data_IF_449298437593
#
_entry.id   IF_449298437593
#
_cell.length_a   1.000
_cell.length_b   1.000
_cell.length_c   1.000
_cell.angle_alpha   90.00
_cell.angle_beta   90.00
_cell.angle_gamma   90.00
#
_symmetry.space_group_name_H-M   'P 1'
#
loop_
_entity.id
_entity.type
_entity.pdbx_description
1 polymer ?
#
# COMPACT_ATOMS: atom_id res chain seq x y z
N UNK A 1 -4.97 -28.52 13.45
CA UNK A 1 -4.85 -27.61 12.34
C UNK A 1 -5.12 -26.05 12.78
N UNK A 2 -5.98 -25.00 13.75
CA UNK A 2 -6.50 -24.10 14.18
C UNK A 2 -4.62 -23.35 14.44
N UNK A 3 -3.70 -23.89 14.64
CA UNK A 3 -2.01 -23.44 14.84
C UNK A 3 -1.54 -22.85 13.53
N UNK A 4 -1.51 -23.86 13.00
CA UNK A 4 -1.25 -23.74 11.07
C UNK A 4 -1.78 -22.65 10.27
N UNK A 5 -3.19 -22.39 10.45
CA UNK A 5 -4.25 -21.51 10.08
C UNK A 5 -3.91 -20.16 10.44
N UNK A 6 -3.59 -19.79 12.35
CA UNK A 6 -3.30 -18.77 13.08
C UNK A 6 -1.49 -18.00 12.38
N UNK A 7 -1.34 -19.15 12.02
CA UNK A 7 0.24 -18.86 11.45
C UNK A 7 0.25 -18.08 10.44
N UNK A 8 -0.59 -18.63 9.17
CA UNK A 8 -0.58 -18.87 7.76
C UNK A 8 -1.41 -16.97 8.00
N UNK A 9 -2.61 -16.97 8.86
CA UNK A 9 -2.68 -15.21 9.29
C UNK A 9 -2.02 -14.37 9.50
N UNK A 10 -0.89 -14.76 10.30
CA UNK A 10 0.26 -13.74 10.61
C UNK A 10 0.80 -13.18 9.71
N UNK A 11 1.89 -14.29 9.14
CA UNK A 11 2.45 -14.58 8.42
C UNK A 11 2.02 -13.68 7.11
N UNK A 12 0.48 -14.01 6.39
CA UNK A 12 0.27 -12.78 5.29
C UNK A 12 0.09 -11.51 5.80
N UNK A 13 -0.19 -11.00 7.14
CA UNK A 13 -0.13 -9.80 7.48
C UNK A 13 1.07 -9.35 8.06
N UNK A 14 1.69 -9.62 8.13
CA UNK A 14 3.31 -9.23 8.38
C UNK A 14 4.06 -9.16 7.08
N UNK A 15 3.73 -10.03 6.19
CA UNK A 15 4.15 -10.03 4.36
C UNK A 15 3.99 -8.41 4.31
N UNK A 16 2.57 -8.06 4.07
CA UNK A 16 1.65 -7.57 3.93
C UNK A 16 2.53 -5.97 4.70
N UNK A 17 2.38 -5.75 5.93
CA UNK A 17 2.74 -4.66 6.61
C UNK A 17 4.43 -4.71 6.48
N UNK A 18 5.34 -5.55 6.41
CA UNK A 18 6.76 -5.39 6.41
C UNK A 18 6.86 -4.79 4.70
N UNK A 19 6.51 -5.87 3.39
CA UNK A 19 6.52 -4.60 2.40
C UNK A 19 6.31 -3.27 2.37
N UNK A 20 5.57 -2.94 3.25
CA UNK A 20 4.65 -1.77 3.06
C UNK A 20 6.05 -0.77 4.21
N UNK A 21 6.78 -1.29 5.14
CA UNK A 21 7.91 -0.23 5.21
C UNK A 21 8.75 -0.71 4.72
N UNK A 22 9.36 -1.56 3.95
CA UNK A 22 10.18 -1.30 3.57
C UNK A 22 10.34 -0.99 2.44
N UNK A 23 9.11 -0.96 1.46
CA UNK A 23 9.50 0.10 0.01
C UNK A 23 9.02 1.31 0.93
N UNK A 24 8.10 2.24 1.78
CA UNK A 24 7.63 2.94 1.73
C UNK A 24 9.05 3.99 2.47
N UNK A 25 9.82 3.40 3.64
CA UNK A 25 10.75 4.07 4.55
C UNK A 25 11.96 3.63 3.96
N UNK A 26 12.50 2.57 3.27
CA UNK A 26 13.97 2.03 3.20
C UNK A 26 14.20 2.16 1.18
N UNK A 27 13.28 1.40 0.60
CA UNK A 27 13.74 1.61 -0.90
C UNK A 27 13.62 2.96 -1.78
N UNK A 28 12.81 3.07 -1.04
CA UNK A 28 12.16 4.90 -1.78
C UNK A 28 13.31 5.89 -1.25
N UNK A 29 13.74 5.94 -0.13
CA UNK A 29 14.59 6.97 0.30
C UNK A 29 15.94 6.57 -0.55
N UNK A 30 16.39 5.30 -0.28
CA UNK A 30 17.63 4.71 -1.23
C UNK A 30 17.70 5.13 -2.41
N UNK A 31 16.56 4.40 -3.11
CA UNK A 31 16.37 5.10 -3.86
C UNK A 31 16.75 6.71 -4.92
N UNK A 32 16.03 7.15 -4.35
CA UNK A 32 16.21 8.90 -4.62
C UNK A 32 17.90 9.65 -4.05
N UNK A 33 18.80 8.82 -3.25
CA UNK A 33 19.86 9.01 -2.73
C UNK A 33 20.86 8.63 -3.51
N UNK A 34 20.58 7.16 -4.26
CA UNK A 34 21.52 6.66 -5.38
C UNK A 34 21.69 6.42 -6.39
N UNK A 35 20.54 7.55 -6.55
CA UNK A 35 20.35 7.44 -8.21
C UNK A 35 20.15 9.19 -8.41
N UNK A 36 20.86 9.63 -9.37
CA UNK A 36 21.19 11.21 -9.72
C UNK A 36 20.29 11.32 -10.83
N UNK A 37 19.36 10.81 -11.36
CA UNK A 37 18.43 10.99 -12.37
C UNK A 37 17.21 10.71 -11.47
N UNK A 38 16.70 12.08 -11.47
CA UNK A 38 15.43 11.88 -10.28
C UNK A 38 14.18 10.94 -11.30
N UNK A 39 13.97 10.98 -12.40
CA UNK A 39 13.31 10.62 -13.12
C UNK A 39 13.07 9.49 -13.28
N UNK A 40 14.06 8.40 -13.22
CA UNK A 40 14.60 7.43 -13.50
C UNK A 40 13.91 6.87 -11.95
N UNK A 41 14.41 7.09 -10.96
CA UNK A 41 14.12 7.04 -9.03
C UNK A 41 12.53 6.74 -9.19
N UNK A 42 12.28 7.71 -9.44
CA UNK A 42 10.70 7.99 -9.28
C UNK A 42 10.23 6.51 -10.25
N UNK A 43 10.46 6.40 -11.19
CA UNK A 43 9.53 5.09 -12.02
C UNK A 43 10.27 4.16 -11.52
N UNK A 44 10.95 3.58 -10.88
CA UNK A 44 11.36 2.74 -10.57
C UNK A 44 10.62 3.24 -9.07
N UNK A 45 10.39 3.69 -8.04
CA UNK A 45 9.88 3.68 -7.05
C UNK A 45 8.65 3.69 -7.66
N UNK A 46 7.90 4.21 -8.22
CA UNK A 46 6.30 3.88 -8.70
C UNK A 46 5.94 2.21 -9.25
N UNK A 47 7.25 1.54 -9.71
CA UNK A 47 6.82 0.03 -10.14
C UNK A 47 6.99 -1.15 -9.02
N UNK A 48 7.68 -0.42 -7.53
CA UNK A 48 8.26 -0.91 -6.05
C UNK A 48 6.62 -0.58 -5.84
N UNK A 49 6.40 0.41 -5.63
CA UNK A 49 4.61 -0.18 -5.30
C UNK A 49 3.62 -0.06 -5.71
N UNK A 50 3.79 -0.35 -7.46
CA UNK A 50 2.69 -1.38 -8.19
C UNK A 50 2.86 -2.75 -7.49
N UNK A 51 3.78 -3.37 -7.09
CA UNK A 51 4.16 -4.51 -7.37
C UNK A 51 3.83 -4.60 -5.28
N UNK A 52 3.97 -3.91 -4.40
CA UNK A 52 3.63 -4.16 -3.16
C UNK A 52 1.58 -3.55 -3.09
N UNK A 53 1.11 -2.54 -3.84
CA UNK A 53 -0.17 -2.82 -4.43
C UNK A 53 -1.05 -3.98 -4.98
N UNK A 54 -0.01 -4.83 -5.80
CA UNK A 54 -0.61 -5.96 -5.86
C UNK A 54 -0.71 -7.08 -5.07
N UNK A 55 0.83 -6.95 -4.08
CA UNK A 55 1.05 -7.97 -3.14
C UNK A 55 -0.36 -7.93 -2.03
N UNK A 56 -0.54 -6.16 -1.43
CA UNK A 56 -1.18 -6.01 -0.76
C UNK A 56 -2.67 -6.51 -1.13
N UNK A 57 -3.25 -5.94 -2.19
CA UNK A 57 -4.38 -7.16 -2.47
C UNK A 57 -4.37 -8.29 -2.99
N UNK A 58 -3.58 -9.41 -2.52
CA UNK A 58 -3.58 -10.55 -2.79
C UNK A 58 -3.43 -10.93 -0.85
N UNK A 59 -2.75 -10.20 -0.29
CA UNK A 59 -2.55 -10.45 1.27
C UNK A 59 -4.29 -10.26 2.10
N UNK A 60 -4.82 -8.82 1.46
CA UNK A 60 -5.73 -8.19 2.08
C UNK A 60 -7.52 -9.07 1.48
N UNK A 61 -7.35 -9.81 0.42
CA UNK A 61 -7.88 -10.44 0.10
C UNK A 61 -8.26 -11.68 1.18
N UNK A 62 -7.12 -12.35 1.49
CA UNK A 62 -6.84 -13.67 1.64
C UNK A 62 -7.35 -13.82 3.28
N UNK A 63 -6.80 -12.60 3.75
CA UNK A 63 -6.85 -12.03 5.59
C UNK A 63 -8.40 -11.78 5.34
N UNK A 64 -9.02 -11.31 4.64
CA UNK A 64 -10.64 -11.26 4.56
C UNK A 64 -11.60 -12.06 5.02
N UNK A 65 -11.29 -12.74 3.34
CA UNK A 65 -11.30 -14.05 2.92
C UNK A 65 -11.48 -15.83 4.17
N UNK A 66 -10.12 -15.61 4.77
CA UNK A 66 -9.69 -16.47 5.76
C UNK A 66 -10.80 -15.85 7.64
N UNK A 67 -10.56 -15.05 7.60
CA UNK A 67 -11.81 -14.63 8.85
C UNK A 67 -13.43 -14.75 7.96
N UNK A 68 -13.47 -14.52 7.06
CA UNK A 68 -14.68 -14.38 6.71
C UNK A 68 -15.57 -16.53 6.84
N UNK A 69 -14.37 -17.27 5.95
CA UNK A 69 -14.66 -18.68 6.00
C UNK A 69 -14.78 -19.06 7.37
N UNK A 70 -13.92 -18.54 8.24
CA UNK A 70 -13.40 -19.11 9.90
C UNK A 70 -14.41 -18.52 10.64
N UNK A 71 -15.32 -17.44 10.99
CA UNK A 71 -15.93 -16.48 11.87
C UNK A 71 -17.18 -16.98 11.35
N UNK A 72 -17.70 -16.43 10.08
CA UNK A 72 -18.89 -16.35 9.85
C UNK A 72 -19.10 -14.73 9.25
N UNK A 73 -20.13 -14.84 9.87
CA UNK A 73 -20.83 -13.43 10.46
C UNK A 73 -20.14 -12.78 11.40
N UNK A 74 -19.17 -13.19 12.13
CA UNK A 74 -19.18 -12.95 13.56
C UNK A 74 -17.90 -12.22 13.47
N UNK A 75 -17.19 -12.17 12.30
CA UNK A 75 -16.47 -11.45 11.36
C UNK A 75 -16.14 -9.96 11.49
N UNK A 76 -17.70 -9.47 10.97
CA UNK A 76 -18.23 -8.17 10.65
C UNK A 76 -17.80 -7.40 12.21
N UNK A 77 -18.35 -7.90 12.90
CA UNK A 77 -18.14 -7.64 14.65
C UNK A 77 -17.01 -6.81 14.59
N UNK A 78 -15.73 -8.01 14.11
CA UNK A 78 -14.71 -7.19 14.78
C UNK A 78 -13.90 -6.50 13.94
N UNK A 79 -13.44 -5.26 15.15
CA UNK A 79 -12.60 -4.20 14.49
C UNK A 79 -11.23 -4.60 13.30
N UNK A 80 -10.57 -5.63 13.89
CA UNK A 80 -9.53 -5.90 12.78
C UNK A 80 -10.00 -6.56 11.25
N UNK A 81 -11.61 -6.58 11.19
CA UNK A 81 -12.08 -7.32 9.99
C UNK A 81 -12.23 -5.25 9.06
N UNK A 82 -12.89 -4.48 9.68
CA UNK A 82 -12.72 -3.48 8.87
C UNK A 82 -11.62 -2.44 9.22
N UNK A 83 -10.20 -2.82 9.26
CA UNK A 83 -9.01 -2.63 9.63
C UNK A 83 -8.54 -2.74 8.37
N UNK A 84 -8.41 -4.27 7.97
CA UNK A 84 -8.20 -5.11 6.95
C UNK A 84 -8.52 -4.96 5.94
N UNK A 85 -10.04 -4.22 5.59
CA UNK A 85 -10.37 -4.20 5.04
C UNK A 85 -10.59 -2.52 4.19
N UNK A 86 -10.40 -1.58 5.16
CA UNK A 86 -9.84 -0.42 4.89
C UNK A 86 -8.22 -0.35 4.47
N UNK A 87 -7.67 -0.99 5.08
CA UNK A 87 -6.36 -1.25 4.59
C UNK A 87 -6.46 -1.71 2.99
N UNK A 88 -7.43 -3.42 2.62
CA UNK A 88 -7.44 -3.45 1.07
C UNK A 88 -8.02 -2.06 0.45
N UNK A 89 -8.92 -1.43 0.76
CA UNK A 89 -9.42 -0.24 -0.21
C UNK A 89 -8.49 1.02 -0.32
N UNK A 90 -7.59 1.40 0.80
CA UNK A 90 -6.61 2.24 0.55
C UNK A 90 -5.44 1.20 -0.35
N UNK A 91 -4.80 0.35 -0.38
CA UNK A 91 -4.50 -0.32 -1.28
C UNK A 91 -4.72 -0.29 -2.76
N UNK A 92 -6.21 -0.38 -3.05
CA UNK A 92 -6.60 -0.41 -4.26
C UNK A 92 -7.50 0.85 -4.80
N UNK A 93 -7.07 1.93 -4.03
CA UNK A 93 -7.36 3.35 -4.04
C UNK A 93 -6.14 3.79 -4.54
N UNK A 94 -5.01 3.42 -4.37
CA UNK A 94 -3.36 4.04 -4.83
C UNK A 94 -3.12 3.32 -5.78
N UNK A 95 -3.59 1.77 -6.33
CA UNK A 95 -2.96 1.35 -7.29
C UNK A 95 -4.10 1.35 -8.18
N UNK A 96 -5.33 1.91 -8.63
CA UNK A 96 -6.39 1.95 -9.50
C UNK A 96 -6.77 3.33 -9.62
N UNK A 97 -5.77 4.62 -8.49
CA UNK A 97 -6.51 5.93 -8.76
C UNK A 97 -4.77 6.46 -8.91
N UNK A 98 -4.02 6.04 -8.54
CA UNK A 98 -2.60 6.52 -8.21
C UNK A 98 -1.40 6.48 -9.87
N UNK A 99 -1.73 4.60 -10.32
CA UNK A 99 -0.90 4.47 -11.33
C UNK A 99 -1.62 5.24 -12.49
N UNK A 100 -3.14 5.25 -12.85
CA UNK A 100 -3.32 5.64 -14.07
C UNK A 100 -3.10 7.22 -14.13
N UNK A 101 -3.75 8.06 -13.17
CA UNK A 101 -3.32 8.96 -12.83
C UNK A 101 -1.76 9.36 -13.44
N UNK A 102 -0.96 9.27 -13.04
CA UNK A 102 0.80 8.91 -13.75
C UNK A 102 0.74 8.86 -14.82
N UNK A 103 0.64 7.87 -15.45
CA UNK A 103 0.42 7.34 -16.37
C UNK A 103 -0.18 8.18 -17.98
N UNK A 104 -1.35 8.74 -17.04
CA UNK A 104 -2.53 9.59 -17.97
C UNK A 104 -1.31 11.09 -17.84
N UNK A 105 -0.71 11.30 -17.16
CA UNK A 105 0.15 12.81 -17.35
C UNK A 105 0.97 12.86 -17.89
N UNK A 106 1.81 11.35 -18.14
CA UNK A 106 3.04 11.06 -18.78
C UNK A 106 2.81 11.04 -20.68
N UNK A 107 1.27 10.51 -20.71
CA UNK A 107 1.10 9.99 -21.77
C UNK A 107 0.24 11.12 -22.56
N UNK A 108 0.11 11.91 -21.92
CA UNK A 108 -0.36 13.80 -22.86
C UNK A 108 1.30 14.25 -23.39
N UNK A 109 1.98 14.09 -24.48
CA UNK A 109 2.58 14.58 -24.84
C UNK A 109 2.05 16.12 -25.24
N UNK A 110 2.22 17.00 -23.59
CA UNK A 110 2.26 18.46 -23.71
C UNK A 110 3.56 19.25 -23.95
N UNK A 111 3.76 20.74 -24.83
CA UNK A 111 4.78 21.19 -24.81
C UNK A 111 5.95 21.73 -23.86
N UNK A 112 7.03 20.90 -23.58
CA UNK A 112 7.77 20.62 -22.77
C UNK A 112 8.21 21.62 -21.72
N UNK A 113 7.88 22.84 -22.14
CA UNK A 113 8.15 24.22 -21.17
C UNK A 113 7.10 24.51 -19.96
N UNK A 114 5.78 24.56 -20.41
CA UNK A 114 4.50 24.56 -19.83
C UNK A 114 4.39 23.28 -19.00
N UNK A 115 4.75 21.84 -19.73
CA UNK A 115 4.13 20.69 -18.83
C UNK A 115 5.08 20.47 -17.39
N UNK A 116 6.50 20.87 -17.14
CA UNK A 116 7.40 21.39 -16.09
C UNK A 116 6.74 21.84 -14.92
N UNK A 117 6.07 23.11 -15.49
CA UNK A 117 5.48 23.79 -14.11
C UNK A 117 4.14 23.34 -13.50
N UNK A 118 3.42 23.00 -14.45
CA UNK A 118 2.29 22.26 -14.23
C UNK A 118 1.79 20.69 -14.16
N UNK A 119 3.04 20.01 -14.27
CA UNK A 119 3.57 18.87 -14.03
C UNK A 119 4.10 18.51 -12.68
N UNK A 120 4.94 19.56 -12.37
CA UNK A 120 5.37 19.72 -11.01
C UNK A 120 4.72 19.70 -9.99
N UNK A 121 3.80 20.69 -9.97
CA UNK A 121 2.96 21.04 -9.15
C UNK A 121 2.45 20.26 -8.58
N UNK A 122 1.24 19.33 -9.95
CA UNK A 122 0.46 18.74 -9.35
C UNK A 122 1.30 17.13 -9.22
N UNK A 123 2.17 16.72 -9.56
CA UNK A 123 2.95 16.11 -9.17
C UNK A 123 3.16 16.35 -7.48
N UNK A 124 4.14 17.32 -6.79
CA UNK A 124 4.20 17.33 -5.79
C UNK A 124 3.06 17.12 -4.94
N UNK A 125 1.33 17.68 -5.41
CA UNK A 125 0.65 17.43 -4.96
C UNK A 125 0.18 16.16 -4.50
N UNK A 126 0.18 15.13 -5.70
CA UNK A 126 -0.48 14.46 -5.68
C UNK A 126 0.41 12.93 -4.98
N UNK A 127 1.87 13.69 -4.76
CA UNK A 127 2.55 13.19 -4.27
C UNK A 127 2.68 12.60 -2.90
N UNK A 128 2.18 13.82 -2.18
CA UNK A 128 2.20 14.62 -0.66
C UNK A 128 1.32 13.40 -0.46
N UNK A 129 -0.09 13.79 -1.25
CA UNK A 129 -1.69 12.87 -0.90
C UNK A 129 -0.98 11.39 -0.90
N UNK A 130 -0.08 10.59 -1.96
CA UNK A 130 0.36 9.31 -1.69
C UNK A 130 0.95 9.76 -0.82
N UNK A 131 1.94 9.92 -0.04
CA UNK A 131 2.59 9.73 1.04
C UNK A 131 1.88 9.99 1.99
N UNK A 132 0.93 10.67 2.31
CA UNK A 132 -0.13 11.05 3.23
C UNK A 132 -0.65 9.35 3.54
N UNK A 133 -1.47 8.85 2.56
CA UNK A 133 -2.04 8.19 2.58
C UNK A 133 -1.45 6.62 2.86
N UNK A 134 0.04 6.88 2.21
CA UNK A 134 0.65 5.74 2.49
C UNK A 134 1.21 5.65 4.08
N UNK A 135 1.25 6.45 4.89
CA UNK A 135 1.48 7.22 6.28
C UNK A 135 0.02 6.31 7.05
N UNK A 136 -0.74 6.79 6.58
CA UNK A 136 -2.31 6.18 7.26
C UNK A 136 -2.26 4.90 6.49
N UNK A 137 -1.63 4.28 5.58
CA UNK A 137 -2.29 2.95 5.62
C UNK A 137 -0.71 1.91 6.70
N UNK A 138 0.26 2.43 6.48
CA UNK A 138 1.71 2.17 7.38
C UNK A 138 1.01 2.19 8.69
N UNK A 139 0.53 3.09 9.22
CA UNK A 139 -0.33 3.36 10.66
C UNK A 139 -1.66 2.19 10.97
N UNK A 140 -2.22 1.81 10.11
CA UNK A 140 -3.43 1.12 10.17
C UNK A 140 -2.72 -0.42 9.67
N UNK A 141 -1.43 -0.80 9.47
CA UNK A 141 -0.79 -2.04 9.10
C UNK A 141 -0.06 -1.77 10.88
N UNK A 142 0.33 -1.13 11.17
CA UNK A 142 0.93 -1.38 12.77
C UNK A 142 -0.37 -1.50 13.87
N UNK A 143 -1.36 -0.75 13.83
CA UNK A 143 -2.58 -1.27 14.88
C UNK A 143 -3.15 -2.80 14.37
N UNK A 144 -3.19 -2.94 13.28
CA UNK A 144 -3.69 -4.62 12.90
C UNK A 144 -2.66 -5.66 13.34
N UNK A 145 -0.93 -5.31 13.31
CA UNK A 145 -0.50 -6.37 13.51
C UNK A 145 0.00 -6.13 15.64
N UNK A 146 -0.21 -5.01 15.69
CA UNK A 146 -0.44 -5.06 17.62
C UNK A 146 -1.88 -5.34 18.08
N UNK A 147 -2.77 -5.55 16.99
CA UNK A 147 -4.46 -5.72 17.64
C UNK A 147 -4.25 -7.45 17.20
N UNK A 148 -3.35 -8.06 16.18
CA UNK A 148 -3.92 -9.32 16.70
C UNK A 148 -3.36 -10.50 17.39
N UNK A 149 -2.00 -10.04 17.95
CA UNK A 149 -1.33 -9.83 19.12
C UNK A 149 -2.23 -10.36 20.55
N UNK A 150 -3.37 -9.30 20.02
CA UNK A 150 -4.42 -9.29 21.72
C UNK A 150 -5.45 -10.14 21.35
N UNK A 151 -5.74 -10.80 20.31
CA UNK A 151 -6.98 -11.25 19.96
C UNK A 151 -6.52 -12.56 19.90
N UNK A 152 -5.30 -12.89 20.27
CA UNK A 152 -5.01 -14.59 20.62
C UNK A 152 -5.53 -14.60 21.94
N UNK A 153 -5.36 -13.86 22.78
CA UNK A 153 -5.59 -14.25 24.45
C UNK A 153 -7.16 -14.63 24.58
#
# INVERSE_FOLDING_TARGET
MRRLADASYTLALTLWAGALWAIGYVAAPVLFAGIEDRALAGSLAGRMFSIVGWLGLGCGAYLLLFMLLRLGGAALKRLVFWLVLLMLLLAAAQLFGLQPLIAQLRGQSLPRELAEAAVRDRFATWHGVASALYLVQSLLALFAVLGAGRGQK
#
